data_IF_828496235368
#
_entry.id   IF_828496235368
#
_cell.length_a   1.000
_cell.length_b   1.000
_cell.length_c   1.000
_cell.angle_alpha   90.00
_cell.angle_beta   90.00
_cell.angle_gamma   90.00
#
_symmetry.space_group_name_H-M   'P 1'
#
loop_
_entity.id
_entity.type
_entity.pdbx_description
1 polymer ?
#
# COMPACT_ATOMS: atom_id res chain seq x y z
N UNK A 1 0.07 -20.64 3.23
CA UNK A 1 0.56 -20.82 4.90
C UNK A 1 -0.47 -19.84 5.88
N UNK A 2 -0.87 -18.52 5.36
CA UNK A 2 -1.77 -17.62 5.85
C UNK A 2 -3.19 -18.49 6.64
N UNK A 3 -3.85 -19.38 5.58
CA UNK A 3 -5.07 -19.45 5.66
C UNK A 3 -5.07 -20.81 6.94
N UNK A 4 -3.88 -21.88 7.08
CA UNK A 4 -3.93 -22.51 8.55
C UNK A 4 -4.31 -21.30 9.52
N UNK A 5 -3.18 -20.09 9.81
CA UNK A 5 -3.24 -19.41 10.44
C UNK A 5 -4.32 -18.60 11.26
N UNK A 6 -5.29 -18.22 10.14
CA UNK A 6 -6.53 -17.58 10.40
C UNK A 6 -7.66 -19.09 10.61
N UNK A 7 -7.50 -20.00 10.02
CA UNK A 7 -8.24 -21.51 10.92
C UNK A 7 -7.97 -21.36 12.29
N UNK A 8 -6.91 -21.74 12.64
CA UNK A 8 -6.60 -21.88 13.72
C UNK A 8 -6.77 -20.77 14.48
N UNK A 9 -7.58 -19.47 14.73
CA UNK A 9 -8.14 -18.26 15.51
C UNK A 9 -9.48 -17.85 15.41
N UNK A 10 -10.11 -18.80 14.31
CA UNK A 10 -11.87 -19.10 14.06
C UNK A 10 -11.58 -20.24 14.79
N UNK A 11 -13.64 -20.33 15.25
CA UNK A 11 -13.68 -21.89 15.93
C UNK A 11 -14.55 -22.55 14.63
N UNK A 12 -13.48 -23.17 14.11
CA UNK A 12 -13.64 -23.80 12.75
C UNK A 12 -14.47 -25.12 12.59
N UNK A 13 -14.26 -25.61 13.53
CA UNK A 13 -15.13 -26.71 14.13
C UNK A 13 -17.15 -26.49 14.18
N UNK A 14 -16.84 -25.91 14.11
CA UNK A 14 -18.49 -24.84 14.43
C UNK A 14 -19.52 -24.45 12.71
N UNK A 15 -20.84 -25.07 12.88
CA UNK A 15 -21.10 -24.39 11.25
C UNK A 15 -20.80 -23.22 10.94
N UNK A 16 -21.12 -22.12 11.94
CA UNK A 16 -20.53 -20.49 11.92
C UNK A 16 -18.84 -20.43 11.45
N UNK A 17 -18.13 -21.04 11.85
CA UNK A 17 -16.96 -21.13 11.71
C UNK A 17 -16.14 -21.49 10.42
N UNK A 18 -17.26 -22.78 9.63
CA UNK A 18 -16.89 -23.20 8.33
C UNK A 18 -17.56 -21.93 7.61
N UNK A 19 -18.51 -21.49 8.06
CA UNK A 19 -19.09 -20.48 6.77
C UNK A 19 -18.36 -18.89 6.89
N UNK A 20 -17.50 -18.70 7.53
CA UNK A 20 -16.85 -17.34 7.84
C UNK A 20 -15.39 -18.01 7.15
N UNK A 21 -14.83 -18.90 7.26
CA UNK A 21 -13.73 -19.57 6.28
C UNK A 21 -13.68 -19.67 5.09
N UNK A 22 -15.40 -19.76 4.85
CA UNK A 22 -16.11 -20.12 2.78
C UNK A 22 -15.54 -18.64 2.44
N UNK A 23 -16.10 -17.67 3.41
CA UNK A 23 -15.93 -15.96 2.85
C UNK A 23 -14.03 -15.37 2.63
N UNK A 24 -13.13 -16.09 3.37
CA UNK A 24 -11.68 -16.00 3.31
C UNK A 24 -11.30 -16.39 2.12
N UNK A 25 -11.08 -16.00 1.21
CA UNK A 25 -10.00 -15.95 0.20
C UNK A 25 -8.82 -15.76 -0.12
N UNK A 26 -7.35 -16.59 0.04
CA UNK A 26 -5.86 -16.15 0.16
C UNK A 26 -5.51 -16.34 -1.08
N UNK A 27 -4.54 -15.92 -1.38
CA UNK A 27 -3.93 -16.01 -2.87
C UNK A 27 -2.51 -15.61 -2.81
N UNK A 28 -1.54 -16.57 -3.77
CA UNK A 28 -0.37 -16.02 -3.50
C UNK A 28 0.04 -15.34 -4.64
N UNK A 29 0.87 -13.90 -4.81
CA UNK A 29 0.34 -12.91 -5.62
C UNK A 29 -0.39 -12.15 -5.98
N UNK A 30 -0.64 -11.69 -7.00
CA UNK A 30 -2.41 -10.98 -7.27
C UNK A 30 -2.85 -11.14 -8.41
N UNK A 31 -4.09 -12.27 -8.63
CA UNK A 31 -4.94 -12.84 -9.79
C UNK A 31 -5.67 -11.59 -10.30
N UNK A 32 -5.92 -11.77 -11.77
CA UNK A 32 -6.25 -11.02 -12.38
C UNK A 32 -7.59 -10.20 -11.93
N UNK A 33 -8.32 -10.47 -11.29
CA UNK A 33 -9.48 -9.79 -10.92
C UNK A 33 -9.63 -8.80 -10.03
N UNK A 34 -8.40 -8.98 -9.10
CA UNK A 34 -7.71 -8.04 -8.19
C UNK A 34 -6.70 -7.29 -8.48
N UNK A 35 -6.03 -7.52 -9.82
CA UNK A 35 -4.70 -6.45 -10.02
C UNK A 35 -5.19 -5.27 -10.23
N UNK A 36 -6.45 -4.71 -10.49
CA UNK A 36 -6.51 -2.91 -11.07
C UNK A 36 -7.46 -2.58 -9.75
N UNK A 37 -7.80 -3.62 -8.94
CA UNK A 37 -8.35 -2.98 -7.47
C UNK A 37 -7.54 -2.26 -6.61
N UNK A 38 -7.91 -1.48 -6.16
CA UNK A 38 -7.14 -0.79 -5.04
C UNK A 38 -7.16 -1.61 -3.36
N UNK A 39 -5.66 -2.19 -3.55
CA UNK A 39 -5.63 -3.09 -1.98
C UNK A 39 -5.65 -1.77 -0.78
N UNK A 40 -6.05 -2.40 0.17
CA UNK A 40 -6.11 -1.55 1.61
C UNK A 40 -5.07 -2.12 2.46
N UNK A 41 -4.07 -1.51 3.33
CA UNK A 41 -2.97 -1.81 4.55
C UNK A 41 -3.87 -1.99 5.23
N UNK A 42 -4.02 -2.41 6.48
CA UNK A 42 -4.30 -2.97 8.05
C UNK A 42 -2.60 -2.36 8.95
N UNK A 43 -2.82 -1.49 9.45
CA UNK A 43 -1.61 -0.65 10.18
C UNK A 43 -0.94 -1.58 11.15
N UNK A 44 -1.86 -1.80 11.82
CA UNK A 44 -1.91 -2.46 13.21
C UNK A 44 -0.80 -3.60 12.85
N UNK A 45 -1.17 -4.23 11.13
CA UNK A 45 -0.69 -5.57 10.96
C UNK A 45 0.84 -5.40 10.33
N UNK A 46 1.10 -4.14 10.34
CA UNK A 46 2.60 -3.32 8.97
C UNK A 46 3.31 -3.54 9.78
N UNK A 47 3.93 -4.41 9.16
CA UNK A 47 5.86 -5.01 10.21
C UNK A 47 6.46 -3.22 10.26
N UNK A 48 6.37 -2.43 9.72
CA UNK A 48 6.96 -1.30 9.81
C UNK A 48 6.71 -0.70 10.82
N UNK A 49 5.36 -0.71 11.39
CA UNK A 49 4.58 0.17 12.62
C UNK A 49 4.83 -1.00 13.62
N UNK A 50 4.85 -2.13 13.52
CA UNK A 50 4.90 -3.30 14.93
C UNK A 50 6.39 -3.66 14.92
N UNK A 51 7.09 -3.93 14.55
CA UNK A 51 8.46 -4.39 14.96
C UNK A 51 9.56 -3.30 14.81
N UNK A 52 10.45 -2.98 15.79
CA UNK A 52 11.32 -2.36 15.71
C UNK A 52 12.25 -2.95 14.59
N UNK A 53 13.39 -1.67 14.01
CA UNK A 53 14.13 -1.67 12.93
C UNK A 53 15.14 -2.47 13.33
N UNK A 54 15.84 -3.07 14.29
CA UNK A 54 17.12 -3.57 14.54
C UNK A 54 16.60 -5.11 14.92
N UNK A 55 15.42 -5.74 14.41
CA UNK A 55 15.15 -7.24 14.87
C UNK A 55 14.87 -7.68 13.74
N UNK A 56 15.66 -9.00 13.14
CA UNK A 56 15.42 -10.14 12.02
C UNK A 56 13.96 -10.77 12.14
N UNK A 57 13.90 -10.29 11.03
CA UNK A 57 12.59 -11.24 10.47
C UNK A 57 12.57 -12.34 9.35
N UNK A 58 11.48 -12.83 9.23
CA UNK A 58 11.75 -13.76 8.09
C UNK A 58 10.47 -13.76 7.03
N UNK A 59 10.91 -14.16 5.62
CA UNK A 59 9.78 -13.70 4.58
C UNK A 59 8.99 -14.89 4.72
N UNK A 60 8.08 -14.99 4.62
CA UNK A 60 6.43 -16.46 3.97
C UNK A 60 7.00 -16.73 2.88
N UNK A 61 7.05 -16.50 2.11
CA UNK A 61 7.27 -16.98 0.69
C UNK A 61 8.86 -17.69 0.60
N UNK A 62 9.72 -16.89 1.46
CA UNK A 62 11.29 -17.74 1.40
C UNK A 62 11.23 -18.97 2.13
N UNK A 63 10.35 -19.18 3.08
CA UNK A 63 10.27 -20.05 4.21
C UNK A 63 9.55 -21.64 3.92
N UNK A 64 8.36 -20.72 2.87
CA UNK A 64 7.23 -21.58 2.35
C UNK A 64 8.15 -22.21 1.18
N UNK A 65 8.83 -21.73 0.21
CA UNK A 65 9.61 -22.60 -0.63
C UNK A 65 10.76 -23.88 -0.19
N UNK A 66 12.06 -23.20 0.79
CA UNK A 66 12.61 -23.77 1.48
C UNK A 66 11.72 -25.65 2.38
N UNK A 67 10.37 -25.22 2.76
CA UNK A 67 9.47 -26.43 2.96
C UNK A 67 8.90 -26.95 1.86
N UNK A 68 9.11 -27.00 0.69
CA UNK A 68 8.95 -27.54 -0.47
C UNK A 68 7.71 -26.74 -1.21
N UNK A 69 7.16 -25.61 -1.41
CA UNK A 69 6.50 -25.03 -1.75
C UNK A 69 7.49 -24.78 -3.20
N UNK A 70 6.22 -24.93 -4.62
CA UNK A 70 7.64 -25.52 -5.85
C UNK A 70 7.07 -24.18 -6.68
N UNK A 71 6.40 -23.31 -6.51
CA UNK A 71 5.51 -22.39 -7.40
C UNK A 71 6.11 -20.43 -7.55
N UNK A 72 7.60 -20.83 -6.16
CA UNK A 72 7.61 -19.65 -5.70
C UNK A 72 8.21 -18.82 -7.53
N UNK A 73 8.85 -19.60 -8.02
CA UNK A 73 9.82 -19.00 -9.41
C UNK A 73 8.31 -18.58 -10.26
N UNK A 74 7.58 -19.35 -10.66
CA UNK A 74 6.25 -19.12 -11.22
C UNK A 74 5.43 -17.56 -11.26
N UNK A 75 5.50 -17.90 -9.83
CA UNK A 75 4.69 -16.70 -8.80
C UNK A 75 5.24 -15.40 -9.11
N UNK A 76 6.98 -15.23 -9.20
CA UNK A 76 8.00 -14.24 -9.51
C UNK A 76 7.54 -13.94 -10.41
N UNK A 77 7.46 -14.35 -11.56
CA UNK A 77 7.60 -14.24 -12.91
C UNK A 77 6.03 -13.21 -13.32
N UNK A 78 5.08 -13.94 -13.17
CA UNK A 78 3.77 -13.46 -13.20
C UNK A 78 3.42 -11.96 -12.24
N UNK A 79 4.24 -11.77 -11.19
CA UNK A 79 4.01 -10.70 -10.24
C UNK A 79 5.11 -9.49 -11.25
N UNK A 80 6.15 -9.99 -11.46
CA UNK A 80 6.86 -8.62 -12.81
C UNK A 80 6.27 -8.57 -13.70
N UNK A 81 5.49 -9.36 -14.17
CA UNK A 81 4.63 -9.04 -15.89
C UNK A 81 3.27 -8.04 -15.33
N UNK A 82 2.65 -8.33 -14.10
CA UNK A 82 2.20 -7.49 -13.42
C UNK A 82 2.14 -6.15 -13.13
N UNK A 83 3.62 -6.03 -12.57
CA UNK A 83 4.01 -4.85 -12.06
C UNK A 83 4.56 -3.72 -13.12
N UNK A 84 4.98 -4.77 -14.31
CA UNK A 84 5.19 -3.73 -15.58
C UNK A 84 4.00 -2.83 -16.14
N UNK A 85 2.69 -3.67 -16.30
CA UNK A 85 1.41 -3.53 -17.02
C UNK A 85 0.77 -2.58 -15.68
N UNK A 86 0.90 -2.67 -14.51
CA UNK A 86 0.39 -1.05 -13.15
C UNK A 86 1.46 -0.06 -13.12
N UNK A 87 2.55 -0.50 -13.88
CA UNK A 87 3.25 1.03 -13.69
C UNK A 87 2.90 1.79 -15.09
N UNK A 88 2.63 0.80 -16.19
CA UNK A 88 2.10 1.64 -17.29
C UNK A 88 0.54 2.12 -17.26
N UNK A 89 -0.04 1.76 -16.52
CA UNK A 89 -1.76 2.33 -15.99
C UNK A 89 -1.08 3.26 -14.80
N UNK A 90 -0.47 3.29 -13.89
CA UNK A 90 -0.06 4.43 -13.30
C UNK A 90 0.62 5.64 -13.96
N UNK A 91 1.41 5.64 -14.80
CA UNK A 91 1.62 6.79 -15.57
C UNK A 91 0.79 7.34 -16.70
N UNK A 92 -0.01 6.33 -17.41
CA UNK A 92 -1.15 6.92 -18.07
C UNK A 92 -2.27 7.56 -16.93
N UNK A 93 -2.34 7.23 -15.61
CA UNK A 93 -3.15 7.50 -14.83
C UNK A 93 -2.19 8.90 -14.30
N UNK A 94 -0.86 9.19 -14.05
CA UNK A 94 -0.55 10.62 -13.98
C UNK A 94 -0.70 11.59 -14.74
N UNK A 95 -0.40 11.25 -16.07
CA UNK A 95 -0.94 12.10 -17.19
C UNK A 95 -1.76 12.60 -17.37
N UNK A 96 -3.13 11.75 -17.32
CA UNK A 96 -4.52 11.89 -17.07
C UNK A 96 -4.65 13.47 -15.84
N UNK A 97 -4.30 13.12 -15.08
CA UNK A 97 -4.33 13.44 -13.84
C UNK A 97 -3.58 15.11 -14.08
N UNK A 98 -2.67 15.21 -14.45
CA UNK A 98 -2.29 16.76 -14.92
C UNK A 98 -2.85 17.07 -16.42
N UNK A 99 -3.92 16.04 -16.83
CA UNK A 99 -4.19 17.28 -17.78
C UNK A 99 -5.97 18.03 -17.20
N UNK A 100 -5.88 16.65 -16.65
CA UNK A 100 -7.55 17.56 -15.86
C UNK A 100 -7.43 18.15 -14.87
N UNK A 101 -6.10 18.72 -14.20
CA UNK A 101 -5.50 19.92 -13.55
C UNK A 101 -5.53 21.15 -14.17
N UNK A 102 -4.91 20.73 -15.57
CA UNK A 102 -4.32 22.16 -16.56
C UNK A 102 -5.94 22.61 -16.86
N UNK A 103 -7.13 21.56 -17.04
CA UNK A 103 -8.35 21.90 -17.24
C UNK A 103 -9.16 23.08 -16.77
N UNK A 104 -9.10 21.87 -15.17
CA UNK A 104 -9.48 22.95 -14.51
C UNK A 104 -9.68 24.07 -13.74
N UNK A 105 -8.03 24.31 -13.66
CA UNK A 105 -8.02 26.09 -13.51
C UNK A 105 -8.14 26.68 -14.84
N UNK A 106 -8.37 26.73 -16.12
CA UNK A 106 -8.79 27.26 -17.24
C UNK A 106 -10.56 27.37 -17.08
N UNK A 107 -10.94 26.61 -16.18
CA UNK A 107 -12.55 26.80 -16.14
C UNK A 107 -13.21 27.05 -14.25
N UNK A 108 -11.93 27.44 -13.25
CA UNK A 108 -12.17 27.83 -12.05
C UNK A 108 -13.41 28.83 -12.45
N UNK A 109 -12.89 30.33 -13.39
CA UNK A 109 -14.09 31.44 -13.00
C UNK A 109 -15.64 31.01 -13.24
N UNK A 110 -15.98 29.79 -14.20
CA UNK A 110 -17.14 29.31 -14.26
C UNK A 110 -17.89 28.25 -13.28
N UNK A 111 -16.86 27.94 -12.21
CA UNK A 111 -16.67 26.85 -11.37
C UNK A 111 -17.31 27.62 -9.81
N UNK A 112 -16.71 28.87 -9.43
CA UNK A 112 -16.56 29.68 -8.57
C UNK A 112 -17.63 29.31 -7.71
N UNK A 113 -18.88 29.59 -8.16
CA UNK A 113 -20.58 29.59 -7.27
C UNK A 113 -20.32 27.85 -6.56
N UNK A 114 -19.92 26.73 -7.52
CA UNK A 114 -20.11 25.60 -6.69
C UNK A 114 -18.88 25.21 -5.89
N UNK A 115 -17.56 25.43 -5.94
CA UNK A 115 -16.54 25.57 -5.27
C UNK A 115 -16.83 26.38 -3.78
N UNK A 116 -17.43 27.59 -4.14
CA UNK A 116 -17.72 28.08 -2.53
C UNK A 116 -18.93 27.26 -1.91
N UNK A 117 -20.01 26.66 -2.24
CA UNK A 117 -20.68 25.51 -1.70
C UNK A 117 -19.73 24.46 -1.11
N UNK A 118 -19.06 23.82 -2.06
CA UNK A 118 -18.01 22.71 -1.36
C UNK A 118 -17.28 23.00 -0.17
N UNK A 119 -16.63 24.89 -0.43
CA UNK A 119 -15.96 25.03 0.72
C UNK A 119 -16.58 25.08 2.17
N UNK A 120 -18.07 25.64 2.17
CA UNK A 120 -18.79 25.69 3.08
C UNK A 120 -18.78 24.43 3.73
N UNK A 121 -18.88 23.26 3.09
CA UNK A 121 -18.94 21.79 3.23
C UNK A 121 -17.31 21.01 3.70
N UNK A 122 -16.12 22.02 3.96
CA UNK A 122 -14.97 21.39 4.30
C UNK A 122 -14.13 21.10 3.10
N UNK A 123 -15.14 20.59 1.69
CA UNK A 123 -13.88 19.93 0.89
C UNK A 123 -13.20 21.55 0.30
N UNK A 124 -11.71 21.22 0.17
CA UNK A 124 -10.55 22.12 -0.75
C UNK A 124 -10.49 21.95 -1.66
N UNK A 125 -11.82 22.64 -2.51
CA UNK A 125 -11.45 22.53 -4.18
C UNK A 125 -10.54 23.14 -5.01
N UNK A 126 -9.53 24.20 -4.58
CA UNK A 126 -8.36 24.74 -4.52
C UNK A 126 -6.99 24.23 -4.33
N UNK A 127 -6.73 23.49 -3.35
CA UNK A 127 -5.35 23.25 -2.40
C UNK A 127 -5.01 21.98 -2.61
N UNK A 128 -5.23 21.14 -3.90
CA UNK A 128 -4.33 20.33 -3.76
C UNK A 128 -3.14 20.35 -4.33
N UNK A 129 -2.55 21.40 -4.73
CA UNK A 129 -1.52 22.00 -4.94
C UNK A 129 -0.25 22.42 -3.83
N UNK A 130 -0.87 22.70 -2.61
CA UNK A 130 -0.44 23.44 -1.38
C UNK A 130 -0.35 21.91 -0.70
N UNK A 131 -0.90 20.95 -0.96
CA UNK A 131 -1.24 19.57 -0.18
C UNK A 131 0.56 18.82 -0.25
N UNK A 132 1.25 19.07 -0.85
CA UNK A 132 2.43 18.88 -1.11
C UNK A 132 3.08 19.84 -0.57
N UNK A 133 3.10 21.26 0.10
CA UNK A 133 3.71 21.93 1.19
C UNK A 133 2.87 22.33 2.52
N UNK A 134 2.59 21.17 3.10
CA UNK A 134 2.53 21.26 4.67
C UNK A 134 3.50 21.38 5.37
N UNK A 135 4.00 23.08 5.92
CA UNK A 135 5.00 22.71 7.09
C UNK A 135 5.02 21.67 7.76
N UNK A 136 6.03 21.00 7.96
CA UNK A 136 6.42 20.58 9.03
C UNK A 136 6.27 20.83 10.23
N UNK A 137 4.77 21.35 10.80
CA UNK A 137 4.79 21.68 12.12
C UNK A 137 5.67 21.45 13.51
N UNK A 138 6.46 20.65 13.66
CA UNK A 138 7.45 19.84 14.28
C UNK A 138 8.56 19.40 13.34
N UNK A 139 9.14 19.74 12.73
CA UNK A 139 10.78 19.12 12.07
C UNK A 139 11.74 18.90 13.68
N UNK A 140 11.31 17.92 14.11
CA UNK A 140 12.50 17.65 15.78
C UNK A 140 13.66 16.47 14.81
N UNK A 141 14.87 17.80 14.81
CA UNK A 141 15.69 16.69 14.32
C UNK A 141 16.03 15.09 14.81
N UNK A 142 15.93 14.13 14.26
CA UNK A 142 16.35 13.24 14.76
C UNK A 142 17.79 13.27 15.78
N UNK A 143 17.37 12.35 17.16
CA UNK A 143 18.28 12.27 18.04
C UNK A 143 19.35 11.76 17.78
N UNK A 144 20.70 11.67 17.19
CA UNK A 144 21.47 11.30 16.93
C UNK A 144 21.37 9.87 18.00
N UNK A 145 21.58 8.70 17.56
CA UNK A 145 21.15 7.48 18.62
C UNK A 145 22.86 7.79 18.99
N UNK A 146 23.31 6.81 20.48
CA UNK A 146 24.57 6.78 20.80
C UNK A 146 25.95 5.82 19.60
N UNK A 147 25.53 5.57 18.68
CA UNK A 147 26.10 4.49 17.91
C UNK A 147 26.05 5.60 16.71
N UNK A 148 27.57 6.03 17.10
CA UNK A 148 28.18 5.95 15.21
C UNK A 148 28.45 5.36 14.51
N UNK A 149 27.79 4.86 13.27
CA UNK A 149 27.77 3.88 12.16
C UNK A 149 29.33 4.46 12.11
N UNK A 150 30.14 3.72 11.95
CA UNK A 150 31.20 4.01 11.33
C UNK A 150 31.30 3.05 10.55
N UNK A 151 31.70 4.76 9.08
CA UNK A 151 31.55 4.21 7.77
C UNK A 151 32.37 3.12 7.71
N UNK A 152 31.52 1.77 7.08
CA UNK A 152 32.10 0.93 6.00
C UNK A 152 33.21 1.92 4.71
N UNK A 153 34.59 2.47 5.61
CA UNK A 153 35.63 2.34 4.11
C UNK A 153 35.66 1.26 3.44
N UNK A 154 35.81 0.42 2.70
CA UNK A 154 36.25 -0.54 2.07
C UNK A 154 36.01 -0.62 0.29
N UNK A 155 36.67 -0.63 -0.20
CA UNK A 155 37.40 -0.74 -1.82
C UNK A 155 36.64 -1.86 -2.42
#
# INVERSE_FOLDING_TARGET
MLWKAVRGMVPHKTKRGHNALKQLKVYEGIPPPYDRQKRLCVPIAMRQLCLRPDRKYCDVGRVAHEVGWKYRDVVNNLEAKRKIKARLSFLHKKKLKKLTWKARAGVADKIKNNDAVLQKCGFLTSEFEKKWKRPILNSQKPKLGKKKRQAATNA
#
